data_IF_269121147393
#
_entry.id   IF_269121147393
#
_cell.length_a   1.000
_cell.length_b   1.000
_cell.length_c   1.000
_cell.angle_alpha   90.00
_cell.angle_beta   90.00
_cell.angle_gamma   90.00
#
_symmetry.space_group_name_H-M   'P 1'
#
loop_
_entity.id
_entity.type
_entity.pdbx_description
1 polymer ?
#
# COMPACT_ATOMS: atom_id res chain seq x y z
N UNK A 1 -4.24 0.47 -38.67
CA UNK A 1 -5.19 0.00 -38.75
C UNK A 1 -5.16 -1.22 -38.08
N UNK A 2 -5.98 -1.38 -36.78
CA UNK A 2 -6.42 -2.20 -35.48
C UNK A 2 -6.45 -3.55 -36.15
N UNK A 3 -5.65 -4.29 -34.88
CA UNK A 3 -5.83 -5.40 -34.51
C UNK A 3 -5.59 -5.46 -32.98
N UNK A 4 -6.01 -4.50 -31.81
CA UNK A 4 -6.19 -4.69 -30.27
C UNK A 4 -7.32 -4.79 -29.69
N UNK A 5 -8.50 -4.96 -30.57
CA UNK A 5 -9.87 -5.34 -29.68
C UNK A 5 -10.24 -6.54 -29.98
N UNK A 6 -10.03 -7.49 -30.74
CA UNK A 6 -10.58 -8.73 -30.47
C UNK A 6 -10.03 -9.76 -29.27
N UNK A 7 -8.83 -9.78 -28.64
CA UNK A 7 -8.02 -9.89 -28.04
C UNK A 7 -8.49 -9.45 -26.45
N UNK A 8 -9.31 -8.60 -26.85
CA UNK A 8 -10.15 -7.93 -25.22
C UNK A 8 -11.38 -8.57 -24.56
N UNK A 9 -12.36 -8.86 -25.74
CA UNK A 9 -13.63 -9.42 -25.68
C UNK A 9 -13.44 -10.91 -25.35
N UNK A 10 -11.85 -11.54 -25.73
CA UNK A 10 -12.16 -12.84 -25.35
C UNK A 10 -11.12 -13.02 -23.73
N UNK A 11 -10.52 -12.42 -23.17
CA UNK A 11 -10.50 -12.34 -21.97
C UNK A 11 -11.58 -11.90 -20.64
N UNK A 12 -12.60 -10.74 -21.24
CA UNK A 12 -13.43 -10.92 -20.20
C UNK A 12 -14.68 -11.74 -20.72
N UNK A 13 -14.62 -12.83 -21.58
CA UNK A 13 -14.76 -13.96 -21.49
C UNK A 13 -14.88 -14.91 -20.41
N UNK A 14 -12.97 -14.70 -20.42
CA UNK A 14 -12.27 -15.68 -19.65
C UNK A 14 -12.66 -15.84 -18.54
N UNK A 15 -12.77 -14.67 -17.86
CA UNK A 15 -12.90 -14.49 -16.38
C UNK A 15 -14.61 -14.07 -15.81
N UNK A 16 -15.59 -14.50 -17.25
CA UNK A 16 -16.64 -14.78 -17.19
C UNK A 16 -16.99 -16.18 -17.00
N UNK A 17 -16.12 -17.14 -17.46
CA UNK A 17 -16.31 -18.25 -17.62
C UNK A 17 -16.12 -19.52 -16.87
N UNK A 18 -14.81 -18.79 -15.62
CA UNK A 18 -14.45 -19.94 -14.45
C UNK A 18 -15.13 -19.23 -13.44
N UNK A 19 -16.32 -19.08 -13.23
CA UNK A 19 -17.29 -18.26 -12.22
C UNK A 19 -18.40 -19.27 -12.56
N UNK A 20 -18.03 -20.81 -11.59
CA UNK A 20 -18.68 -21.61 -12.11
C UNK A 20 -19.92 -21.52 -10.36
N UNK A 21 -21.00 -21.35 -11.18
CA UNK A 21 -21.99 -20.71 -10.27
C UNK A 21 -22.87 -22.16 -9.44
N UNK A 22 -22.85 -22.51 -8.61
CA UNK A 22 -22.91 -23.48 -8.39
C UNK A 22 -24.65 -23.63 -7.16
N UNK A 23 -25.96 -24.08 -7.89
CA UNK A 23 -26.81 -23.67 -7.00
C UNK A 23 -26.68 -24.19 -5.66
N UNK A 24 -27.89 -23.17 -5.07
CA UNK A 24 -28.46 -24.06 -3.50
C UNK A 24 -29.24 -24.81 -3.13
N UNK A 25 -28.97 -25.55 -2.94
CA UNK A 25 -29.63 -26.30 -1.81
C UNK A 25 -30.15 -26.05 -0.58
N UNK A 26 -30.98 -25.81 0.08
CA UNK A 26 -31.23 -25.33 1.43
C UNK A 26 -32.03 -27.02 2.23
N UNK A 27 -31.49 -27.47 2.96
CA UNK A 27 -32.04 -28.29 3.99
C UNK A 27 -31.89 -27.81 5.40
N UNK A 28 -33.17 -28.24 6.32
CA UNK A 28 -33.07 -27.71 6.92
C UNK A 28 -32.71 -28.35 8.68
N UNK A 29 -32.16 -27.46 9.28
CA UNK A 29 -31.62 -27.72 10.47
C UNK A 29 -32.52 -28.38 11.66
N UNK A 30 -32.04 -29.75 12.54
CA UNK A 30 -33.01 -30.17 13.14
C UNK A 30 -32.54 -30.15 14.73
N UNK A 31 -32.97 -29.63 15.32
CA UNK A 31 -32.12 -29.28 17.03
C UNK A 31 -32.51 -30.39 17.80
N UNK A 32 -31.98 -31.17 18.55
CA UNK A 32 -32.13 -32.08 19.67
C UNK A 32 -30.54 -31.08 20.77
N UNK A 33 -31.16 -30.67 21.86
CA UNK A 33 -30.82 -30.32 23.48
C UNK A 33 -29.96 -31.03 24.14
N UNK A 34 -28.62 -30.87 24.62
CA UNK A 34 -28.29 -31.80 26.06
C UNK A 34 -26.64 -31.47 26.11
N UNK A 35 -26.73 -30.92 27.08
CA UNK A 35 -25.95 -30.67 28.51
C UNK A 35 -24.41 -31.00 28.51
N UNK A 36 -23.52 -30.19 29.36
CA UNK A 36 -22.41 -29.14 29.62
C UNK A 36 -21.17 -30.60 29.87
N UNK A 37 -19.83 -30.44 29.34
CA UNK A 37 -18.92 -30.49 30.02
C UNK A 37 -17.44 -29.56 29.91
N UNK A 38 -17.18 -29.31 30.73
CA UNK A 38 -15.49 -28.91 31.20
C UNK A 38 -14.66 -29.24 30.29
N UNK A 39 -14.50 -28.22 29.58
CA UNK A 39 -13.01 -27.98 28.95
C UNK A 39 -12.29 -26.47 28.91
N UNK A 40 -11.28 -26.37 28.96
CA UNK A 40 -10.40 -24.85 28.94
C UNK A 40 -10.47 -24.01 28.03
N UNK A 41 -10.35 -22.80 28.63
CA UNK A 41 -10.25 -21.36 28.31
C UNK A 41 -9.17 -21.63 27.14
N UNK A 42 -9.60 -21.61 25.95
CA UNK A 42 -8.49 -21.32 24.94
C UNK A 42 -9.25 -20.18 24.07
N UNK A 43 -8.45 -19.05 24.32
CA UNK A 43 -9.32 -17.84 23.87
C UNK A 43 -7.94 -17.20 22.74
N UNK A 44 -8.68 -17.68 21.97
CA UNK A 44 -8.86 -16.89 20.54
C UNK A 44 -9.56 -16.17 20.23
N UNK A 45 -9.60 -15.48 21.41
CA UNK A 45 -10.65 -14.20 20.37
C UNK A 45 -9.81 -13.18 19.51
N UNK A 46 -10.53 -12.65 18.74
CA UNK A 46 -10.25 -11.67 17.71
C UNK A 46 -10.15 -10.57 18.96
N UNK A 47 -8.95 -9.91 19.09
CA UNK A 47 -9.03 -8.01 19.36
C UNK A 47 -10.06 -7.44 18.47
N UNK A 48 -11.28 -7.27 18.64
CA UNK A 48 -12.32 -6.44 18.17
C UNK A 48 -11.54 -5.18 19.16
N UNK A 49 -11.10 -4.32 18.56
CA UNK A 49 -10.57 -2.81 19.82
C UNK A 49 -11.59 -1.80 19.30
N UNK A 50 -12.46 -1.75 20.50
CA UNK A 50 -13.63 -0.31 20.12
C UNK A 50 -13.69 0.12 19.22
N UNK A 51 -14.43 0.60 18.14
CA UNK A 51 -15.14 1.43 17.04
C UNK A 51 -14.79 3.26 17.34
N UNK A 52 -14.64 3.30 18.99
CA UNK A 52 -14.20 4.59 19.42
C UNK A 52 -12.60 4.79 19.86
N UNK A 53 -12.04 3.52 19.63
CA UNK A 53 -10.27 3.61 19.75
C UNK A 53 -9.99 3.94 18.58
N UNK A 54 -10.49 3.31 17.46
CA UNK A 54 -10.32 3.79 16.04
C UNK A 54 -10.62 4.94 15.10
N UNK A 55 -11.87 5.29 16.32
CA UNK A 55 -12.28 6.77 15.41
C UNK A 55 -11.15 8.32 16.26
N UNK A 56 -11.05 7.74 17.21
CA UNK A 56 -9.97 8.63 18.39
C UNK A 56 -8.44 8.37 17.46
N UNK A 57 -7.73 7.78 17.26
CA UNK A 57 -7.18 7.24 16.11
C UNK A 57 -7.02 7.71 14.83
N UNK A 58 -8.10 8.06 14.45
CA UNK A 58 -8.69 9.13 12.95
C UNK A 58 -8.25 10.35 13.01
N UNK A 59 -9.06 10.66 14.03
CA UNK A 59 -8.65 12.18 14.88
C UNK A 59 -7.53 12.46 15.03
N UNK A 60 -6.99 11.72 15.72
CA UNK A 60 -5.05 12.11 15.61
C UNK A 60 -4.62 12.16 14.70
N UNK A 61 -5.08 11.26 13.82
CA UNK A 61 -3.56 11.28 12.64
C UNK A 61 -4.25 12.25 11.86
N UNK A 62 -5.32 13.04 11.27
CA UNK A 62 -5.53 13.81 10.63
C UNK A 62 -5.31 14.94 11.33
N UNK A 63 -5.15 15.24 12.84
CA UNK A 63 -4.85 16.08 13.57
C UNK A 63 -3.54 16.74 13.23
N UNK A 64 -2.76 15.79 13.34
CA UNK A 64 -1.11 15.81 13.02
C UNK A 64 -0.91 16.15 11.27
N UNK A 65 -1.03 15.53 10.92
CA UNK A 65 -1.06 15.94 9.46
C UNK A 65 -1.63 17.09 9.22
N UNK A 66 -2.63 17.58 9.76
CA UNK A 66 -3.45 18.78 9.73
C UNK A 66 -2.33 20.36 10.03
N UNK A 67 -1.86 20.08 11.16
CA UNK A 67 -0.84 20.60 12.07
C UNK A 67 0.10 20.79 11.04
N UNK A 68 0.78 19.58 11.00
CA UNK A 68 2.01 19.58 10.12
C UNK A 68 2.20 20.03 9.08
N UNK A 69 1.22 20.11 8.25
CA UNK A 69 1.14 20.66 6.51
C UNK A 69 1.00 22.47 7.19
N UNK A 70 0.31 22.95 7.85
CA UNK A 70 0.29 24.25 8.29
C UNK A 70 1.52 24.40 8.62
N UNK A 71 2.22 24.10 9.32
CA UNK A 71 3.61 24.08 9.57
C UNK A 71 4.56 24.43 8.99
N UNK A 72 4.62 23.86 7.81
CA UNK A 72 5.39 23.63 6.46
C UNK A 72 4.74 24.09 5.70
N UNK A 73 4.32 24.91 5.58
CA UNK A 73 3.86 25.60 4.39
C UNK A 73 2.96 24.83 3.26
N UNK A 74 2.77 23.74 3.43
CA UNK A 74 2.32 22.47 2.34
C UNK A 74 1.21 22.68 1.55
N UNK A 75 -0.11 23.46 2.36
CA UNK A 75 -1.18 23.84 1.78
C UNK A 75 -1.16 24.85 0.60
N UNK A 76 -1.97 24.44 -0.36
CA UNK A 76 -2.13 25.88 -1.17
C UNK A 76 -3.51 25.71 -1.83
N UNK A 77 -3.55 26.79 -2.14
CA UNK A 77 -4.98 27.01 -3.15
C UNK A 77 -4.20 27.06 -4.43
N UNK A 78 -4.51 25.56 -4.77
CA UNK A 78 -4.71 25.27 -6.12
C UNK A 78 -6.02 24.64 -6.91
N UNK A 79 -6.48 24.95 -7.72
CA UNK A 79 -7.62 24.67 -8.56
C UNK A 79 -7.86 23.56 -8.81
N UNK A 80 -6.79 22.82 -9.08
CA UNK A 80 -6.35 21.32 -10.07
C UNK A 80 -5.24 20.76 -9.48
N UNK A 81 -5.72 19.18 -9.30
CA UNK A 81 -4.86 18.60 -8.76
C UNK A 81 -3.85 18.07 -9.52
N UNK A 82 -2.91 17.79 -9.25
CA UNK A 82 -1.54 18.03 -9.85
C UNK A 82 -1.29 15.94 -11.01
N UNK A 83 -1.43 16.35 -12.24
CA UNK A 83 -1.35 15.31 -12.63
C UNK A 83 -0.82 13.48 -12.53
N UNK A 84 0.88 14.24 -11.65
CA UNK A 84 1.21 13.07 -11.46
C UNK A 84 0.57 12.54 -10.17
N UNK A 85 -0.41 13.07 -8.91
CA UNK A 85 -0.71 12.60 -7.93
C UNK A 85 -2.10 12.35 -8.41
N UNK A 86 -2.84 12.60 -9.31
CA UNK A 86 -3.69 12.12 -9.88
C UNK A 86 -4.19 10.65 -10.80
N UNK A 87 -3.02 10.26 -11.19
CA UNK A 87 -2.53 9.09 -11.30
C UNK A 87 -1.94 8.33 -10.44
N UNK A 88 -1.87 8.77 -9.38
CA UNK A 88 -1.87 7.94 -7.94
C UNK A 88 -2.75 7.42 -7.35
N UNK A 89 -4.43 8.00 -7.61
CA UNK A 89 -5.37 7.77 -7.47
C UNK A 89 -6.54 7.33 -7.85
N UNK A 90 -7.03 5.83 -7.76
CA UNK A 90 -8.27 5.11 -8.07
C UNK A 90 -9.16 5.41 -7.49
N UNK A 91 -10.35 5.62 -8.75
CA UNK A 91 -12.07 5.88 -8.44
C UNK A 91 -12.65 4.83 -9.05
N UNK A 92 -13.29 4.02 -7.46
CA UNK A 92 -14.50 3.01 -7.88
C UNK A 92 -15.65 3.95 -7.55
N UNK A 93 -16.33 3.43 -8.64
CA UNK A 93 -17.80 4.40 -8.60
C UNK A 93 -18.93 4.14 -8.10
N UNK A 94 -19.27 2.53 -7.87
CA UNK A 94 -19.91 2.01 -6.91
C UNK A 94 -20.36 1.98 -5.94
N UNK A 95 -19.44 2.19 -5.06
CA UNK A 95 -19.30 2.61 -3.42
C UNK A 95 -19.02 3.69 -3.08
N UNK A 96 -18.55 4.87 -4.10
CA UNK A 96 -18.26 6.05 -4.22
C UNK A 96 -16.80 6.05 -3.62
N UNK A 97 -15.69 4.90 -4.19
CA UNK A 97 -14.29 5.04 -2.99
C UNK A 97 -13.25 5.76 -3.68
N UNK A 98 -12.82 6.28 -3.63
CA UNK A 98 -11.37 6.55 -3.93
C UNK A 98 -9.91 6.37 -2.88
N UNK A 99 -9.26 5.67 -3.66
CA UNK A 99 -8.23 5.02 -3.13
C UNK A 99 -6.77 5.49 -3.47
N UNK A 100 -5.53 6.58 -2.82
CA UNK A 100 -4.98 6.56 -3.23
C UNK A 100 -3.87 5.74 -3.13
N UNK A 101 -2.75 5.17 -4.18
CA UNK A 101 -2.13 4.39 -4.15
C UNK A 101 -0.60 4.32 -3.62
N UNK A 102 0.11 3.81 -2.26
CA UNK A 102 1.53 3.83 -1.60
C UNK A 102 1.52 2.78 -2.05
N UNK A 103 3.05 2.81 -2.85
CA UNK A 103 3.78 1.12 -2.87
C UNK A 103 4.10 0.82 -1.48
N UNK A 104 3.84 -0.49 -1.21
CA UNK A 104 4.75 -1.36 0.15
C UNK A 104 4.32 -0.99 1.09
N UNK A 105 2.69 -0.40 0.75
CA UNK A 105 1.78 -0.54 2.22
C UNK A 105 0.29 -1.99 1.84
N UNK A 106 0.35 -2.45 1.19
CA UNK A 106 -0.39 -3.56 0.70
C UNK A 106 -1.80 -3.08 -0.21
N UNK A 107 -1.06 -2.41 -1.37
CA UNK A 107 -1.75 -1.26 -2.44
C UNK A 107 -1.83 -2.79 -2.98
N UNK A 108 -1.10 -3.52 -3.46
CA UNK A 108 -1.72 -4.57 -4.51
C UNK A 108 -2.97 -5.47 -4.23
N UNK A 109 -3.41 -5.32 -2.30
CA UNK A 109 -4.61 -5.83 -2.16
C UNK A 109 -5.85 -4.86 -1.88
N UNK A 110 -5.37 -3.66 -1.87
CA UNK A 110 -6.23 -2.78 -2.27
C UNK A 110 -6.98 -2.70 -3.93
N UNK A 111 -6.07 -2.78 -4.90
CA UNK A 111 -6.68 -2.75 -6.50
C UNK A 111 -7.16 -4.34 -6.67
N UNK A 112 -6.77 -5.57 -5.57
CA UNK A 112 -7.89 -6.28 -5.61
C UNK A 112 -9.14 -6.64 -5.53
N UNK A 113 -9.49 -5.55 -4.40
CA UNK A 113 -10.36 -5.19 -3.52
C UNK A 113 -11.46 -4.64 -5.15
N UNK A 114 -10.78 -2.87 -5.25
CA UNK A 114 -10.93 -2.01 -6.11
C UNK A 114 -11.66 -2.87 -6.97
N UNK A 115 -10.70 -3.71 -8.17
CA UNK A 115 -11.32 -5.10 -9.12
C UNK A 115 -12.75 -5.60 -8.75
N UNK A 116 -12.57 -6.00 -7.75
CA UNK A 116 -14.30 -6.96 -7.18
C UNK A 116 -15.08 -6.16 -6.91
N UNK A 117 -15.12 -4.53 -6.20
CA UNK A 117 -16.03 -3.86 -6.14
C UNK A 117 -16.33 -3.47 -7.39
N UNK A 118 -16.30 -2.78 -8.57
CA UNK A 118 -16.01 -2.24 -9.67
C UNK A 118 -16.50 -3.68 -10.49
N UNK A 119 -16.37 -4.64 -10.63
CA UNK A 119 -16.98 -6.08 -11.26
C UNK A 119 -18.54 -6.89 -10.49
N UNK A 120 -18.64 -6.35 -9.35
CA UNK A 120 -19.55 -6.69 -8.55
C UNK A 120 -19.09 -7.50 -8.26
N UNK A 121 -17.99 -8.77 -8.26
CA UNK A 121 -18.01 -10.07 -7.54
C UNK A 121 -18.06 -10.14 -5.74
N UNK A 122 -18.79 -10.96 -5.68
CA UNK A 122 -18.58 -11.71 -4.29
C UNK A 122 -17.03 -13.08 -3.51
N UNK A 123 -16.68 -12.89 -2.82
CA UNK A 123 -15.09 -13.26 -2.69
C UNK A 123 -15.79 -14.64 -3.25
N UNK A 124 -14.69 -15.41 -4.76
CA UNK A 124 -14.66 -16.94 -4.42
C UNK A 124 -13.28 -16.78 -5.59
N UNK A 125 -12.38 -15.78 -5.79
CA UNK A 125 -12.13 -15.70 -6.22
C UNK A 125 -10.16 -15.51 -6.06
N UNK A 126 -9.61 -15.89 -5.16
CA UNK A 126 -8.22 -16.33 -4.87
C UNK A 126 -7.40 -16.12 -6.21
N UNK A 127 -7.78 -16.22 -7.17
CA UNK A 127 -7.16 -16.49 -8.81
C UNK A 127 -6.91 -15.11 -9.08
N UNK A 128 -6.78 -14.17 -8.89
CA UNK A 128 -6.60 -12.94 -9.46
C UNK A 128 -5.13 -12.65 -9.45
N UNK A 129 -4.25 -13.09 -10.54
CA UNK A 129 -2.57 -12.82 -10.68
C UNK A 129 -2.45 -11.57 -10.23
N UNK A 130 -1.69 -11.56 -9.67
CA UNK A 130 -0.65 -10.12 -8.91
C UNK A 130 -0.55 -9.59 -9.92
N UNK A 131 0.55 -10.24 -11.07
CA UNK A 131 0.69 -9.22 -12.39
C UNK A 131 0.04 -8.40 -13.30
N UNK A 132 -1.31 -9.07 -12.93
CA UNK A 132 -2.51 -8.84 -13.75
C UNK A 132 -3.24 -7.41 -13.28
N UNK A 133 -3.17 -7.24 -11.97
CA UNK A 133 -3.85 -6.44 -11.22
C UNK A 133 -2.81 -5.52 -11.18
N UNK A 134 -1.46 -5.13 -11.84
CA UNK A 134 -1.10 -3.57 -11.81
C UNK A 134 -1.50 -3.30 -12.89
N UNK A 135 -1.92 -3.47 -14.17
CA UNK A 135 -1.85 -3.81 -15.68
C UNK A 135 -3.48 -3.53 -16.15
N UNK A 136 -4.52 -3.95 -15.06
CA UNK A 136 -5.66 -3.89 -15.80
C UNK A 136 -5.87 -2.90 -15.84
N UNK A 137 -6.99 -2.40 -16.92
CA UNK A 137 -7.50 -1.00 -17.46
C UNK A 137 -8.99 -1.14 -16.40
N UNK A 138 -9.54 -2.10 -16.04
CA UNK A 138 -10.42 -2.04 -15.08
C UNK A 138 -10.68 -0.94 -14.17
N UNK A 139 -9.73 -0.89 -13.24
CA UNK A 139 -9.64 -0.15 -12.25
C UNK A 139 -9.28 1.29 -13.22
N UNK A 140 -9.82 2.25 -12.74
CA UNK A 140 -9.80 3.46 -13.55
C UNK A 140 -9.13 4.84 -12.50
N UNK A 141 -8.12 5.39 -13.15
CA UNK A 141 -7.49 6.63 -12.39
C UNK A 141 -7.94 8.33 -12.65
N UNK A 142 -7.83 8.50 -11.65
CA UNK A 142 -8.73 10.13 -11.46
C UNK A 142 -7.67 11.30 -12.15
N UNK A 143 -6.67 10.70 -13.00
CA UNK A 143 -6.03 11.12 -14.05
C UNK A 143 -6.71 10.73 -15.27
N UNK A 144 -7.76 9.88 -15.87
CA UNK A 144 -8.58 9.27 -16.98
C UNK A 144 -9.75 10.69 -17.03
N UNK A 145 -9.98 11.32 -16.16
CA UNK A 145 -10.90 12.36 -16.40
C UNK A 145 -10.57 13.75 -15.84
N UNK A 146 -11.74 14.77 -17.08
CA UNK A 146 -11.23 16.05 -16.68
C UNK A 146 -11.41 16.85 -15.36
N UNK A 147 -10.48 17.57 -15.69
CA UNK A 147 -10.25 18.52 -14.03
C UNK A 147 -11.23 18.43 -13.10
N UNK A 148 -12.36 19.09 -13.89
CA UNK A 148 -13.39 19.26 -13.10
C UNK A 148 -14.44 18.33 -12.69
N UNK A 149 -14.25 17.01 -13.40
CA UNK A 149 -14.72 16.03 -12.60
C UNK A 149 -13.78 15.68 -11.74
N UNK A 150 -12.97 16.00 -11.64
CA UNK A 150 -11.51 15.02 -10.30
C UNK A 150 -11.78 15.61 -9.32
N UNK A 151 -12.13 17.15 -9.64
CA UNK A 151 -12.57 18.03 -8.24
C UNK A 151 -14.12 17.28 -7.46
N UNK A 152 -15.19 17.10 -8.63
CA UNK A 152 -16.59 16.79 -8.35
C UNK A 152 -15.51 15.66 -7.41
N UNK A 153 -15.34 14.28 -7.76
CA UNK A 153 -14.87 13.42 -7.48
C UNK A 153 -14.57 13.26 -5.89
N UNK A 154 -13.44 13.94 -5.91
CA UNK A 154 -12.63 14.34 -4.81
C UNK A 154 -13.42 15.16 -3.28
N UNK A 155 -14.67 15.57 -3.98
CA UNK A 155 -15.58 16.24 -2.88
C UNK A 155 -16.66 15.03 -2.63
N UNK A 156 -17.19 14.11 -3.42
CA UNK A 156 -18.47 13.69 -3.16
C UNK A 156 -17.94 12.01 -2.79
N UNK A 157 -16.94 11.13 -3.05
CA UNK A 157 -16.32 10.16 -2.84
C UNK A 157 -15.83 10.15 -1.34
N UNK A 158 -15.82 8.71 -0.75
CA UNK A 158 -14.73 8.26 0.55
C UNK A 158 -13.69 8.26 -0.02
N UNK A 159 -12.30 9.64 0.39
CA UNK A 159 -11.36 9.08 -0.16
C UNK A 159 -10.04 8.26 1.52
N UNK A 160 -9.64 7.13 0.67
CA UNK A 160 -8.42 6.83 1.91
C UNK A 160 -6.96 6.41 1.14
N UNK A 161 -5.99 6.53 2.18
CA UNK A 161 -4.73 6.61 1.81
C UNK A 161 -4.46 5.16 3.23
N UNK A 162 -2.94 4.73 2.72
CA UNK A 162 -2.61 4.01 3.79
C UNK A 162 -0.67 4.58 3.74
N UNK A 163 -0.76 4.32 5.08
CA UNK A 163 0.97 5.10 5.38
C UNK A 163 1.97 3.87 5.86
N UNK A 164 2.69 3.84 5.97
CA UNK A 164 3.61 2.66 6.96
C UNK A 164 5.19 3.80 6.88
N UNK A 165 5.85 3.29 8.16
CA UNK A 165 7.21 3.65 8.58
C UNK A 165 7.97 3.84 7.38
N UNK A 166 8.43 4.98 7.33
CA UNK A 166 9.34 5.63 6.23
C UNK A 166 10.43 4.41 5.42
N UNK A 167 11.25 4.10 6.38
CA UNK A 167 12.75 3.48 6.60
C UNK A 167 11.84 1.75 6.13
N UNK A 168 11.16 1.56 7.28
CA UNK A 168 10.13 -0.05 6.58
C UNK A 168 9.97 0.10 4.88
N UNK A 169 9.17 1.16 4.35
CA UNK A 169 8.77 1.26 3.44
C UNK A 169 10.10 0.75 2.53
N UNK A 170 11.33 1.56 2.63
CA UNK A 170 11.95 1.64 1.49
C UNK A 170 12.80 0.41 1.32
N UNK A 171 13.00 -0.29 2.79
CA UNK A 171 13.52 -2.01 2.86
C UNK A 171 12.96 -2.51 1.98
N UNK A 172 11.39 -2.55 2.25
CA UNK A 172 10.18 -3.42 1.54
C UNK A 172 10.50 -3.35 -0.17
N UNK A 173 11.09 -1.84 -0.39
CA UNK A 173 11.16 -1.67 -1.63
C UNK A 173 12.27 -2.63 -2.56
N UNK A 174 13.43 -2.00 -1.58
CA UNK A 174 14.53 -2.89 -2.04
C UNK A 174 14.53 -3.98 -2.40
N UNK A 175 13.76 -4.99 -0.88
CA UNK A 175 13.94 -6.23 -1.10
C UNK A 175 12.85 -6.91 -2.25
N UNK A 176 12.02 -6.30 -2.78
CA UNK A 176 10.87 -6.33 -3.40
C UNK A 176 11.32 -6.39 -4.95
N UNK A 177 11.96 -5.29 -5.12
CA UNK A 177 12.50 -4.83 -6.68
C UNK A 177 13.57 -5.06 -7.39
N UNK A 178 14.73 -5.48 -6.39
CA UNK A 178 15.83 -5.50 -6.65
C UNK A 178 17.06 -7.11 -6.07
N UNK A 179 15.77 -7.66 -5.51
CA UNK A 179 16.32 -8.63 -4.95
C UNK A 179 15.74 -10.02 -5.44
N UNK A 180 14.18 -9.77 -6.13
CA UNK A 180 13.61 -10.23 -6.55
C UNK A 180 13.77 -10.36 -8.13
N UNK A 181 13.77 -11.21 -8.97
CA UNK A 181 13.37 -11.37 -10.60
C UNK A 181 12.69 -10.62 -11.17
N UNK A 182 11.83 -9.47 -10.56
CA UNK A 182 11.44 -7.98 -11.55
C UNK A 182 12.28 -7.61 -12.39
N UNK A 183 11.72 -7.91 -14.02
CA UNK A 183 13.04 -7.75 -15.00
C UNK A 183 13.71 -6.51 -15.53
N UNK A 184 11.65 -5.41 -14.90
CA UNK A 184 12.82 -4.17 -15.26
C UNK A 184 13.80 -3.62 -13.98
N UNK A 185 13.48 -3.86 -12.89
CA UNK A 185 14.10 -3.18 -11.82
C UNK A 185 15.69 -4.31 -11.51
N UNK A 186 15.39 -5.52 -11.69
CA UNK A 186 16.61 -6.39 -11.15
C UNK A 186 17.76 -6.95 -12.64
N UNK A 187 17.06 -5.99 -13.94
CA UNK A 187 17.86 -5.92 -14.75
C UNK A 187 18.36 -3.91 -14.79
N UNK A 188 17.24 -3.43 -15.70
CA UNK A 188 17.55 -1.67 -15.87
C UNK A 188 18.18 -0.93 -14.99
N UNK A 189 17.00 -1.03 -13.56
CA UNK A 189 17.95 -0.24 -12.27
C UNK A 189 19.13 -0.61 -11.79
N UNK A 190 18.83 -2.28 -11.44
CA UNK A 190 20.41 -2.64 -10.85
C UNK A 190 21.08 -2.03 -11.50
N UNK A 191 21.29 -2.12 -13.46
CA UNK A 191 22.82 -2.03 -14.30
C UNK A 191 23.04 -0.47 -13.81
N UNK A 192 21.88 0.29 -13.58
CA UNK A 192 21.96 1.72 -13.73
C UNK A 192 23.03 1.85 -12.02
N UNK A 193 22.82 1.25 -11.21
CA UNK A 193 22.88 1.18 -9.78
C UNK A 193 24.37 1.17 -9.54
N UNK A 194 24.85 -0.07 -10.54
CA UNK A 194 26.03 -1.24 -10.57
C UNK A 194 27.16 0.03 -11.46
N UNK A 195 26.38 0.59 -12.41
CA UNK A 195 27.36 1.56 -13.20
C UNK A 195 27.98 3.15 -12.60
N UNK A 196 26.93 3.14 -11.24
CA UNK A 196 27.63 4.18 -10.86
C UNK A 196 28.26 3.89 -9.31
N UNK A 197 28.14 2.67 -8.57
CA UNK A 197 28.74 2.15 -7.34
C UNK A 197 29.68 1.54 -7.45
N UNK A 198 29.50 0.67 -8.65
CA UNK A 198 31.22 -0.24 -9.10
C UNK A 198 31.96 -0.37 -9.94
N UNK A 199 33.46 -0.58 -10.28
CA UNK A 199 34.13 -0.58 -11.16
C UNK A 199 34.03 -1.62 -12.40
N UNK A 200 33.61 -3.26 -12.05
CA UNK A 200 33.11 -3.52 -12.91
C UNK A 200 32.09 -3.21 -12.95
N UNK A 201 31.06 -3.16 -13.85
CA UNK A 201 29.90 -2.80 -14.41
C UNK A 201 29.32 -4.23 -14.97
N UNK A 202 30.23 -5.59 -15.20
CA UNK A 202 29.45 -6.40 -15.52
C UNK A 202 29.48 -7.68 -14.58
N UNK A 203 29.44 -7.23 -13.51
CA UNK A 203 29.36 -8.09 -11.96
C UNK A 203 27.86 -8.74 -12.20
N UNK A 204 27.72 -10.10 -11.86
CA UNK A 204 26.86 -10.89 -11.47
C UNK A 204 26.11 -10.61 -10.24
N UNK A 205 26.70 -9.95 -9.42
CA UNK A 205 26.18 -10.16 -7.93
C UNK A 205 24.92 -9.20 -8.01
N UNK A 206 23.87 -9.45 -7.32
CA UNK A 206 22.70 -8.47 -6.72
C UNK A 206 23.54 -7.36 -6.11
N UNK A 207 22.60 -5.81 -6.44
CA UNK A 207 22.38 -4.56 -5.92
C UNK A 207 22.76 -4.74 -4.31
N UNK A 208 23.86 -4.28 -3.52
CA UNK A 208 23.25 -4.03 -2.08
C UNK A 208 22.46 -3.17 -1.49
N UNK A 209 22.18 -3.30 -0.42
CA UNK A 209 21.29 -1.81 -0.23
C UNK A 209 22.43 -0.61 0.13
N UNK A 210 23.18 -0.47 0.74
CA UNK A 210 23.96 0.50 0.53
C UNK A 210 24.12 1.10 -1.05
N UNK A 211 24.33 0.19 -1.88
CA UNK A 211 24.69 1.02 -3.22
C UNK A 211 23.15 2.05 -3.44
N UNK A 212 21.97 0.50 -3.49
CA UNK A 212 21.03 1.57 -3.34
C UNK A 212 20.59 2.39 -2.62
N UNK A 213 20.57 2.66 -1.81
CA UNK A 213 20.81 3.99 -0.85
C UNK A 213 21.54 5.18 -1.42
N UNK A 214 22.82 4.75 -1.96
CA UNK A 214 23.65 5.40 -2.74
C UNK A 214 22.90 6.07 -3.60
N UNK A 215 21.90 5.06 -4.33
CA UNK A 215 21.64 5.84 -5.83
C UNK A 215 20.31 6.70 -5.63
N UNK A 216 19.76 6.37 -4.75
CA UNK A 216 18.68 7.02 -4.77
C UNK A 216 18.84 8.42 -3.91
N UNK A 217 19.88 8.42 -3.10
CA UNK A 217 20.22 10.20 -3.04
C UNK A 217 20.90 11.49 -3.95
N UNK A 218 21.28 10.38 -4.78
CA UNK A 218 21.67 10.96 -6.63
C UNK A 218 20.54 11.92 -6.91
N UNK A 219 19.39 11.64 -6.52
CA UNK A 219 18.49 12.08 -7.42
C UNK A 219 17.11 12.55 -6.38
N UNK A 220 16.70 13.86 -7.46
CA UNK A 220 16.03 14.52 -6.63
C UNK A 220 14.63 14.14 -6.24
N UNK A 221 14.11 14.38 -5.01
CA UNK A 221 12.69 13.88 -4.53
C UNK A 221 11.57 13.46 -5.41
N UNK A 222 11.56 14.86 -6.34
CA UNK A 222 10.33 14.21 -7.33
C UNK A 222 10.37 13.73 -8.67
N UNK A 223 11.76 13.53 -8.66
CA UNK A 223 12.44 12.02 -10.13
C UNK A 223 12.51 10.84 -9.14
N UNK A 224 12.18 10.52 -8.22
CA UNK A 224 12.56 8.94 -7.57
C UNK A 224 11.07 8.12 -8.22
N UNK A 225 11.29 6.51 -8.28
CA UNK A 225 10.42 6.03 -8.37
C UNK A 225 9.38 5.98 -7.10
N UNK A 226 8.35 5.29 -7.78
CA UNK A 226 7.05 5.57 -6.97
C UNK A 226 7.01 4.88 -5.81
N UNK A 227 8.21 3.46 -6.01
CA UNK A 227 8.11 2.44 -5.34
C UNK A 227 8.74 3.13 -3.67
N UNK A 228 10.13 3.88 -4.26
CA UNK A 228 10.73 4.93 -3.07
C UNK A 228 10.43 6.12 -2.99
N UNK A 229 9.92 6.83 -3.56
CA UNK A 229 9.44 8.47 -3.31
C UNK A 229 8.94 8.61 -2.56
N UNK A 230 8.92 9.88 -1.28
CA UNK A 230 8.19 10.35 -0.16
C UNK A 230 6.68 9.95 -0.13
N UNK A 231 5.59 9.48 0.87
CA UNK A 231 4.44 9.02 0.54
C UNK A 231 3.36 10.29 0.24
N UNK A 232 3.83 11.54 0.88
CA UNK A 232 3.57 12.64 1.08
C UNK A 232 3.43 13.23 -1.00
N UNK A 233 4.43 13.08 -1.26
CA UNK A 233 5.21 13.36 -2.97
C UNK A 233 3.77 12.72 -3.66
N UNK A 234 3.01 11.26 -3.46
CA UNK A 234 2.83 9.99 -3.92
C UNK A 234 0.88 10.99 -3.63
N UNK A 235 1.08 10.95 -2.55
CA UNK A 235 -0.87 11.06 -2.21
C UNK A 235 -1.50 13.06 -2.48
N UNK A 236 -0.58 13.56 -1.79
CA UNK A 236 -0.59 14.99 -1.72
C UNK A 236 -1.72 15.59 -0.54
N UNK A 237 -1.28 14.42 0.70
CA UNK A 237 -2.33 14.56 1.65
C UNK A 237 -2.71 15.90 2.45
N UNK A 238 -1.77 17.16 1.84
CA UNK A 238 -2.09 17.97 2.43
C UNK A 238 -3.20 19.36 1.61
N UNK A 239 -3.17 18.72 0.37
CA UNK A 239 -4.11 18.94 -0.64
C UNK A 239 -5.31 18.70 -0.56
N UNK A 240 -5.57 16.97 -0.68
CA UNK A 240 -6.44 16.77 -0.76
C UNK A 240 -6.54 15.89 1.02
N UNK A 241 -8.46 16.05 0.84
CA UNK A 241 -8.66 15.75 2.49
C UNK A 241 -9.01 14.53 2.64
N UNK A 242 -8.05 13.65 3.08
CA UNK A 242 -8.92 11.91 3.43
C UNK A 242 -9.61 11.78 4.36
N UNK A 243 -10.96 10.89 4.01
CA UNK A 243 -11.99 10.82 5.22
C UNK A 243 -10.95 9.49 6.04
N UNK A 244 -9.86 8.44 5.50
CA UNK A 244 -9.47 7.81 6.60
C UNK A 244 -8.35 7.91 6.11
N UNK A 245 -7.20 7.67 6.80
CA UNK A 245 -5.59 7.54 7.26
C UNK A 245 -5.56 5.99 7.89
N UNK A 246 -4.88 5.12 6.98
CA UNK A 246 -4.92 3.67 7.28
C UNK A 246 -3.29 3.92 7.69
N UNK A 247 -2.90 3.00 8.59
CA UNK A 247 -1.50 2.83 8.84
C UNK A 247 -1.54 0.85 8.40
N UNK A 248 0.12 0.75 8.01
CA UNK A 248 0.22 -0.86 7.97
C UNK A 248 0.27 -1.83 9.01
N UNK A 249 0.75 -0.67 9.63
CA UNK A 249 0.62 -1.50 11.31
C UNK A 249 -0.57 -1.88 11.91
N UNK A 250 -2.03 -0.83 11.41
CA UNK A 250 -3.06 -0.97 11.60
C UNK A 250 -3.57 -1.65 10.77
N UNK A 251 -3.39 -2.42 9.57
CA UNK A 251 -4.21 -2.66 8.41
C UNK A 251 -5.09 -3.24 8.22
N UNK A 252 -5.09 -4.32 8.91
CA UNK A 252 -6.35 -5.44 9.25
C UNK A 252 -7.76 -4.64 10.14
N UNK A 253 -7.19 -4.04 10.77
CA UNK A 253 -8.56 -2.77 11.61
C UNK A 253 -8.93 -2.09 10.70
N UNK A 254 -7.70 -1.29 10.57
CA UNK A 254 -8.15 0.09 9.17
C UNK A 254 -8.59 -0.18 8.23
N UNK A 255 -8.29 -1.66 7.28
CA UNK A 255 -9.21 -2.43 6.02
C UNK A 255 -10.54 -2.62 6.16
N UNK A 256 -10.76 -3.17 7.42
CA UNK A 256 -12.31 -3.65 7.58
C UNK A 256 -12.96 -2.30 7.90
N UNK A 257 -12.48 -1.21 8.77
CA UNK A 257 -13.30 0.09 9.05
C UNK A 257 -13.47 0.79 7.19
N UNK A 258 -12.53 0.70 6.72
CA UNK A 258 -13.12 1.28 5.19
C UNK A 258 -14.04 0.58 4.60
N UNK A 259 -14.10 -0.86 4.54
CA UNK A 259 -15.10 -1.88 3.96
C UNK A 259 -16.17 -1.37 4.57
N UNK A 260 -16.71 -1.57 5.98
CA UNK A 260 -17.55 -0.97 6.87
C UNK A 260 -18.10 0.20 6.12
N UNK A 261 -17.02 1.63 6.06
CA UNK A 261 -17.68 2.86 5.61
C UNK A 261 -18.15 3.27 4.38
N UNK A 262 -17.51 2.19 3.23
CA UNK A 262 -18.32 2.27 1.96
C UNK A 262 -19.08 1.82 1.78
N UNK A 263 -20.11 0.93 2.20
CA UNK A 263 -20.49 0.03 2.37
C UNK A 263 -20.46 -1.42 1.33
N UNK A 264 -19.23 -1.97 1.20
CA UNK A 264 -18.65 -2.68 0.78
C UNK A 264 -19.38 -4.44 1.18
N UNK A 265 -20.11 -5.16 0.14
CA UNK A 265 -20.58 -6.81 0.61
C UNK A 265 -20.12 -7.02 2.05
N UNK A 266 -21.05 -7.70 2.93
CA UNK A 266 -20.25 -7.74 4.13
C UNK A 266 -19.48 -9.17 3.92
N UNK A 267 -19.33 -9.73 2.86
CA UNK A 267 -18.53 -11.06 2.75
C UNK A 267 -17.06 -10.49 2.60
N UNK A 268 -16.62 -9.18 2.23
CA UNK A 268 -15.95 -8.85 1.97
C UNK A 268 -14.29 -8.22 3.06
N UNK A 269 -13.13 -8.81 3.18
CA UNK A 269 -12.13 -8.64 4.22
C UNK A 269 -11.13 -8.37 3.47
N UNK A 270 -10.35 -7.79 4.41
CA UNK A 270 -8.71 -7.35 3.41
C UNK A 270 -8.23 -8.86 3.45
N UNK A 271 -7.49 -8.96 2.04
CA UNK A 271 -7.17 -10.59 1.93
C UNK A 271 -5.82 -10.27 2.53
N UNK A 272 -5.26 -11.18 3.52
CA UNK A 272 -4.04 -11.41 4.09
C UNK A 272 -2.98 -12.46 2.92
N UNK A 273 -2.87 -12.17 1.64
CA UNK A 273 -2.30 -12.18 0.48
C UNK A 273 -1.01 -12.17 0.77
N UNK A 274 0.36 -12.43 0.63
CA UNK A 274 1.62 -12.61 0.29
C UNK A 274 1.74 -12.91 -1.15
N UNK A 275 2.82 -12.14 -1.94
CA UNK A 275 3.29 -12.41 -3.33
C UNK A 275 4.29 -13.37 -3.36
N UNK A 276 5.40 -13.54 -2.14
CA UNK A 276 6.11 -14.21 -2.00
C UNK A 276 6.01 -15.35 -0.51
N UNK A 277 5.31 -16.45 -0.37
CA UNK A 277 4.85 -16.75 0.51
C UNK A 277 5.57 -17.40 1.50
N UNK A 278 6.95 -17.64 0.95
CA UNK A 278 8.13 -18.59 1.43
C UNK A 278 9.13 -17.50 2.12
N UNK A 279 8.59 -15.90 2.04
CA UNK A 279 9.47 -15.17 2.68
C UNK A 279 9.04 -14.38 3.88
N UNK A 280 9.45 -14.03 5.18
CA UNK A 280 9.07 -13.11 6.10
C UNK A 280 8.56 -11.80 5.26
N UNK A 281 7.18 -10.89 6.07
CA UNK A 281 7.30 -9.92 5.61
C UNK A 281 8.42 -8.90 6.05
N UNK A 282 8.50 -8.03 5.80
CA UNK A 282 9.46 -6.77 6.06
C UNK A 282 8.70 -6.38 7.38
N UNK A 283 9.76 -6.52 8.30
CA UNK A 283 8.98 -5.81 9.57
C UNK A 283 10.68 -5.24 10.40
N UNK A 284 10.17 -4.46 11.25
CA UNK A 284 10.87 -3.56 12.31
C UNK A 284 12.60 -4.35 11.99
N UNK A 285 12.39 -5.85 12.68
CA UNK A 285 13.84 -6.38 12.73
C UNK A 285 14.61 -6.20 11.72
N UNK A 286 13.92 -6.63 10.50
CA UNK A 286 14.34 -7.17 9.12
C UNK A 286 14.89 -5.48 8.80
N UNK A 287 14.38 -4.57 9.06
CA UNK A 287 14.38 -3.01 8.28
C UNK A 287 15.62 -2.73 9.39
N UNK A 288 15.58 -3.28 10.40
CA UNK A 288 17.45 -2.80 11.38
C UNK A 288 18.29 -3.43 10.91
N UNK A 289 18.19 -4.60 10.47
CA UNK A 289 19.13 -5.74 9.73
C UNK A 289 19.98 -4.93 8.50
N UNK A 290 19.16 -4.31 8.03
CA UNK A 290 19.18 -3.59 6.71
C UNK A 290 20.10 -2.46 6.84
N UNK A 291 19.76 -1.49 7.85
CA UNK A 291 19.94 -0.17 8.22
C UNK A 291 21.56 -0.22 8.86
N UNK A 292 21.59 -1.14 9.55
CA UNK A 292 22.86 -1.67 9.87
C UNK A 292 23.92 -1.79 9.14
N UNK A 293 23.24 -1.90 7.86
CA UNK A 293 24.29 -1.65 6.62
C UNK A 293 25.03 -0.92 6.27
N UNK A 294 24.13 0.38 6.78
CA UNK A 294 24.41 1.59 6.20
C UNK A 294 25.77 2.64 7.29
N UNK A 295 26.84 3.53 6.26
CA UNK A 295 26.96 4.43 7.51
C UNK A 295 26.00 5.31 8.01
N UNK A 296 26.77 5.99 9.01
CA UNK A 296 26.12 7.07 9.70
C UNK A 296 25.42 8.22 8.67
N UNK A 297 26.37 8.87 7.78
CA UNK A 297 25.94 9.81 6.94
C UNK A 297 24.78 9.10 5.98
N UNK A 298 24.75 7.92 5.39
CA UNK A 298 23.80 7.63 4.67
C UNK A 298 22.40 7.60 5.73
N UNK A 299 22.51 6.93 6.84
CA UNK A 299 20.76 7.52 7.79
C UNK A 299 20.69 8.47 7.62
N UNK A 300 21.35 9.71 8.11
CA UNK A 300 21.20 11.08 8.22
C UNK A 300 20.24 11.35 6.69
N UNK A 301 21.07 10.76 5.60
CA UNK A 301 20.78 11.50 4.33
C UNK A 301 19.47 10.91 4.25
N UNK A 302 18.91 9.65 4.35
CA UNK A 302 18.14 8.93 4.43
C UNK A 302 16.90 9.44 5.27
N UNK A 303 16.64 9.52 6.29
CA UNK A 303 16.06 10.54 7.25
C UNK A 303 15.80 11.62 6.81
N UNK A 304 16.58 12.62 6.49
CA UNK A 304 16.35 13.95 5.88
C UNK A 304 15.57 14.01 4.72
N UNK A 305 15.91 12.31 3.32
CA UNK A 305 14.63 12.33 2.11
C UNK A 305 13.51 12.21 2.67
N UNK A 306 13.27 11.80 3.63
CA UNK A 306 11.78 11.03 4.55
C UNK A 306 11.49 11.89 5.31
N UNK A 307 11.93 12.89 5.65
CA UNK A 307 12.19 13.76 6.96
C UNK A 307 10.50 13.88 7.08
N UNK A 308 9.65 14.56 5.95
CA UNK A 308 8.38 14.92 5.89
C UNK A 308 7.19 13.78 5.82
N UNK A 309 7.57 12.77 5.40
CA UNK A 309 6.94 11.33 5.97
C UNK A 309 6.65 10.85 7.47
N UNK A 310 8.23 11.17 8.15
CA UNK A 310 7.87 11.21 9.65
C UNK A 310 7.15 12.09 10.07
N UNK A 311 7.03 13.31 9.78
CA UNK A 311 6.21 14.34 10.37
C UNK A 311 5.04 14.28 9.81
N UNK A 312 4.41 13.95 8.97
CA UNK A 312 2.98 14.12 8.58
C UNK A 312 2.62 12.76 8.89
N UNK A 313 2.95 12.04 8.85
CA UNK A 313 2.34 10.63 9.14
C UNK A 313 2.44 10.14 10.78
N UNK A 314 3.25 11.44 12.11
CA UNK A 314 3.83 10.39 13.05
C UNK A 314 4.53 8.86 13.06
N UNK A 315 5.47 8.97 12.23
CA UNK A 315 6.14 8.26 12.65
C UNK A 315 7.67 8.50 13.21
N UNK A 316 7.93 7.70 13.93
CA UNK A 316 9.32 7.65 14.92
C UNK A 316 10.56 8.29 13.82
N UNK A 317 11.18 9.24 14.35
CA UNK A 317 11.80 9.57 13.41
C UNK A 317 13.38 9.01 14.05
N UNK A 318 13.58 8.80 15.46
CA UNK A 318 14.60 8.30 15.80
C UNK A 318 14.76 6.86 15.70
N UNK A 319 16.04 6.33 15.26
CA UNK A 319 15.60 5.16 14.97
C UNK A 319 16.38 4.47 16.32
N UNK A 320 15.43 3.58 17.04
CA UNK A 320 15.31 2.46 17.93
C UNK A 320 16.92 1.91 17.89
N UNK A 321 18.04 2.29 16.76
CA UNK A 321 19.38 1.54 17.13
C UNK A 321 20.11 1.79 18.47
N UNK A 322 20.15 2.65 19.24
CA UNK A 322 20.03 3.13 20.98
C UNK A 322 20.01 1.98 21.49
N UNK A 323 19.35 0.99 21.40
CA UNK A 323 19.33 0.27 22.49
C UNK A 323 20.19 -1.18 22.28
N UNK A 324 20.81 -1.55 21.26
CA UNK A 324 21.82 -2.24 21.00
C UNK A 324 23.41 -1.39 21.21
N UNK A 325 23.76 -0.47 20.84
CA UNK A 325 25.07 0.13 21.50
C UNK A 325 25.64 0.26 23.21
N UNK A 326 25.06 -0.49 23.73
CA UNK A 326 25.20 -0.66 25.31
C UNK A 326 25.84 -2.72 25.40
N UNK A 327 25.51 -3.44 25.09
CA UNK A 327 25.74 -4.54 25.48
C UNK A 327 27.44 -5.29 24.71
N UNK A 328 28.52 -4.13 24.27
CA UNK A 328 29.85 -4.64 24.33
C UNK A 328 30.13 -3.14 24.90
N UNK A 329 30.98 -3.68 26.12
CA UNK A 329 31.82 -3.38 26.96
C UNK A 329 32.60 -4.57 27.52
#
# INVERSE_FOLDING_TARGET
KMPQKATFATEVKFLKMHVRILPKNIAPAIHFPGSPSNKPFNNHGSLCFPKEDWLMGQVYRKDTLNSTCLMNNLSYSQSKVKHNVARQIFVEHNHKFIYCEVPKVGCSNWKKIILFLTMNLSRKTNEVNHALIHHTPLIKRLSSYPSDYQEKLLTSYTKVMFTRDPLERLVSAYRDKLLHSEPYYSITVANEIKAMCRKNKNSTEKVTFPEFVNFILTKKQELLDVHWKPMFLLCDPCNIHYDIMGKFETLEQDSEHVLRNIDAPEDMHYPNLKTYSSEKRTSDDITLEYLRKLSSEQIEKIKKLYQMDFALFNYPYDLKMNLYETDTV
#
